data_IF_690228310700
#
_entry.id   IF_690228310700
#
_cell.length_a   1.000
_cell.length_b   1.000
_cell.length_c   1.000
_cell.angle_alpha   90.00
_cell.angle_beta   90.00
_cell.angle_gamma   90.00
#
_symmetry.space_group_name_H-M   'P 1'
#
loop_
_entity.id
_entity.type
_entity.pdbx_description
1 polymer ?
#
# COMPACT_ATOMS: atom_id res chain seq x y z
N UNK A 1 6.80 -1.74 -34.06
CA UNK A 1 6.74 -1.02 -32.93
C UNK A 1 5.31 -0.06 -31.68
N UNK A 2 4.55 0.10 -32.84
CA UNK A 2 3.54 1.25 -32.88
C UNK A 2 2.48 -0.44 -31.55
N UNK A 3 2.53 -1.33 -32.79
CA UNK A 3 1.20 -2.75 -32.26
C UNK A 3 1.98 -2.87 -31.23
N UNK A 4 2.95 -3.62 -31.07
CA UNK A 4 3.68 -3.68 -29.79
C UNK A 4 3.26 -2.98 -28.33
N UNK A 5 3.35 -1.61 -28.47
CA UNK A 5 2.91 -0.90 -27.43
C UNK A 5 1.53 -0.48 -26.98
N UNK A 6 1.14 -1.02 -28.01
CA UNK A 6 -0.61 -0.77 -28.15
C UNK A 6 -1.13 -2.20 -27.51
N UNK A 7 -0.82 -3.27 -27.96
CA UNK A 7 -0.53 -4.60 -27.06
C UNK A 7 -0.53 -4.67 -26.13
N UNK A 8 1.03 -4.19 -25.41
CA UNK A 8 1.19 -3.92 -23.78
C UNK A 8 0.37 -3.16 -22.94
N UNK A 9 0.08 -1.79 -23.69
CA UNK A 9 -1.08 -1.36 -23.28
C UNK A 9 -2.10 -2.04 -22.89
N UNK A 10 -2.96 -2.42 -23.80
CA UNK A 10 -4.02 -3.49 -23.62
C UNK A 10 -3.63 -4.43 -22.36
N UNK A 11 -2.65 -5.58 -22.32
CA UNK A 11 -1.97 -5.92 -21.20
C UNK A 11 -1.82 -5.49 -20.09
N UNK A 12 -1.39 -4.23 -19.67
CA UNK A 12 -0.99 -3.57 -18.78
C UNK A 12 -2.58 -3.01 -18.17
N UNK A 13 -3.62 -3.06 -18.81
CA UNK A 13 -4.98 -2.06 -18.87
C UNK A 13 -5.86 -3.55 -18.40
N UNK A 14 -4.96 -4.72 -18.60
CA UNK A 14 -6.07 -5.73 -18.32
C UNK A 14 -5.32 -6.99 -16.95
N UNK A 15 -4.30 -6.07 -16.68
CA UNK A 15 -3.84 -6.56 -15.67
C UNK A 15 -4.18 -6.50 -14.01
N UNK A 16 -4.96 -7.90 -13.87
CA UNK A 16 -5.43 -8.00 -12.19
C UNK A 16 -4.36 -8.94 -11.15
N UNK A 17 -4.07 -8.49 -10.30
CA UNK A 17 -2.88 -9.52 -9.10
C UNK A 17 -3.63 -9.39 -7.94
N UNK A 18 -3.98 -10.24 -7.40
CA UNK A 18 -4.92 -10.62 -5.84
C UNK A 18 -3.74 -10.99 -4.79
N UNK A 19 -2.48 -11.14 -5.06
CA UNK A 19 -1.56 -11.53 -3.72
C UNK A 19 -0.71 -10.50 -4.11
N UNK A 20 0.34 -10.24 -3.03
CA UNK A 20 1.20 -8.98 -2.83
C UNK A 20 2.83 -9.49 -3.63
N UNK A 21 3.01 -10.91 -3.58
CA UNK A 21 3.79 -11.79 -4.68
C UNK A 21 3.28 -11.30 -6.07
N UNK A 22 2.01 -11.99 -6.90
CA UNK A 22 1.80 -11.30 -8.01
C UNK A 22 2.02 -9.91 -8.49
N UNK A 23 1.58 -9.04 -7.66
CA UNK A 23 1.85 -7.63 -7.72
C UNK A 23 3.89 -7.35 -8.05
N UNK A 24 4.63 -8.14 -7.08
CA UNK A 24 5.95 -8.27 -7.40
C UNK A 24 6.60 -8.53 -8.66
N UNK A 25 5.75 -9.46 -8.65
CA UNK A 25 6.20 -10.55 -10.05
C UNK A 25 5.77 -9.74 -11.32
N UNK A 26 4.53 -8.89 -11.33
CA UNK A 26 4.29 -8.14 -12.75
C UNK A 26 4.98 -6.83 -12.91
N UNK A 27 5.25 -6.35 -11.10
CA UNK A 27 6.41 -5.76 -11.22
C UNK A 27 7.94 -5.90 -12.14
N UNK A 28 8.51 -6.37 -11.73
CA UNK A 28 9.35 -7.46 -12.29
C UNK A 28 9.44 -7.52 -13.97
N UNK A 29 8.05 -8.16 -14.11
CA UNK A 29 7.97 -8.56 -15.37
C UNK A 29 7.95 -7.28 -16.22
N UNK A 30 7.83 -6.54 -15.98
CA UNK A 30 7.02 -4.98 -17.13
C UNK A 30 8.04 -4.27 -16.55
N UNK A 31 8.71 -3.81 -16.12
CA UNK A 31 9.43 -2.77 -15.14
C UNK A 31 10.78 -3.13 -14.31
N UNK A 32 11.23 -4.14 -14.79
CA UNK A 32 12.52 -4.71 -14.38
C UNK A 32 13.28 -3.81 -15.21
N UNK A 33 14.86 -4.35 -15.24
CA UNK A 33 15.70 -3.86 -16.28
C UNK A 33 16.02 -4.43 -17.71
N UNK A 34 15.43 -5.86 -17.20
CA UNK A 34 15.42 -6.88 -18.16
C UNK A 34 13.81 -7.26 -18.72
N UNK A 35 12.69 -6.12 -18.36
CA UNK A 35 11.37 -5.77 -18.57
C UNK A 35 10.69 -5.76 -19.69
N UNK A 36 9.61 -6.21 -20.13
CA UNK A 36 9.37 -5.71 -21.62
C UNK A 36 9.24 -4.41 -22.07
N UNK A 37 8.98 -3.40 -20.98
CA UNK A 37 9.17 -1.75 -20.93
C UNK A 37 10.32 -1.46 -21.49
N UNK A 38 11.68 -2.17 -20.53
CA UNK A 38 12.85 -1.40 -20.18
C UNK A 38 13.19 -2.16 -21.97
N UNK A 39 13.05 -3.26 -22.41
CA UNK A 39 13.19 -3.90 -23.57
C UNK A 39 12.76 -2.94 -25.01
N UNK A 40 11.54 -2.08 -24.86
CA UNK A 40 11.32 -1.46 -25.98
C UNK A 40 12.32 -0.05 -26.10
N UNK A 41 12.61 0.30 -24.47
CA UNK A 41 13.53 1.31 -24.30
C UNK A 41 14.75 1.39 -25.08
N UNK A 42 15.11 -0.34 -25.21
CA UNK A 42 16.41 0.29 -25.46
C UNK A 42 16.31 -0.10 -27.51
N UNK A 43 14.98 -0.97 -27.82
CA UNK A 43 15.27 -1.21 -29.46
C UNK A 43 14.13 0.54 -29.80
N UNK A 44 13.79 1.44 -29.23
CA UNK A 44 13.68 2.90 -30.03
C UNK A 44 15.11 3.60 -30.06
N UNK A 45 16.35 3.01 -29.33
CA UNK A 45 17.12 3.71 -30.36
C UNK A 45 17.31 3.41 -31.75
N UNK A 46 16.52 2.18 -32.59
CA UNK A 46 17.19 1.90 -33.86
C UNK A 46 15.94 2.49 -34.37
N UNK A 47 15.24 3.83 -34.11
CA UNK A 47 13.75 4.00 -34.94
C UNK A 47 14.61 5.46 -35.49
N UNK A 48 13.85 5.79 -36.72
CA UNK A 48 14.06 6.54 -37.54
C UNK A 48 13.71 8.35 -36.32
N UNK A 49 14.57 8.74 -36.88
CA UNK A 49 14.59 10.55 -36.32
C UNK A 49 13.01 10.95 -36.42
N UNK A 50 12.29 10.59 -37.38
CA UNK A 50 10.33 11.45 -37.88
C UNK A 50 9.43 10.81 -37.07
N UNK A 51 9.90 9.39 -36.53
CA UNK A 51 8.83 8.48 -35.64
C UNK A 51 9.16 8.55 -34.18
N UNK A 52 10.89 9.45 -33.87
CA UNK A 52 10.72 9.22 -32.59
C UNK A 52 10.18 10.15 -32.03
N UNK A 53 9.26 11.18 -32.32
CA UNK A 53 8.83 11.90 -31.29
C UNK A 53 7.77 11.42 -30.55
N UNK A 54 6.75 10.69 -31.65
CA UNK A 54 5.33 10.16 -31.11
C UNK A 54 5.67 8.86 -30.66
N UNK A 55 6.47 7.95 -30.65
CA UNK A 55 6.92 6.56 -30.40
C UNK A 55 7.11 6.78 -29.28
N UNK A 56 7.85 7.97 -28.66
CA UNK A 56 8.57 8.43 -27.56
C UNK A 56 7.62 9.21 -26.16
N UNK A 57 6.76 9.87 -26.95
CA UNK A 57 5.59 10.16 -26.00
C UNK A 57 4.66 8.57 -26.11
N UNK A 58 4.54 7.95 -26.87
CA UNK A 58 3.61 6.50 -26.42
C UNK A 58 4.23 5.67 -25.46
N UNK A 59 5.69 5.75 -25.56
CA UNK A 59 6.27 4.68 -24.60
C UNK A 59 6.52 5.25 -23.20
N UNK A 60 6.65 6.70 -23.06
CA UNK A 60 6.59 7.19 -21.81
C UNK A 60 5.25 7.27 -21.39
N UNK A 61 4.01 7.16 -21.68
CA UNK A 61 2.30 7.31 -21.55
C UNK A 61 2.94 5.79 -20.37
N UNK A 62 2.64 4.48 -21.58
CA UNK A 62 3.30 3.48 -21.52
C UNK A 62 3.43 3.09 -20.06
N UNK A 63 4.97 3.95 -19.69
CA UNK A 63 5.64 3.32 -18.53
C UNK A 63 4.77 3.96 -17.34
N UNK A 64 4.43 5.02 -17.63
CA UNK A 64 3.53 6.06 -16.67
C UNK A 64 2.39 5.56 -16.49
N UNK A 65 1.58 4.95 -17.31
CA UNK A 65 -0.13 3.91 -17.25
C UNK A 65 0.63 2.22 -16.15
N UNK A 66 1.71 1.77 -16.62
CA UNK A 66 2.25 0.22 -15.66
C UNK A 66 2.34 0.87 -14.66
N UNK A 67 3.39 2.11 -14.27
CA UNK A 67 3.26 2.35 -12.81
C UNK A 67 2.38 2.67 -11.72
N UNK A 68 1.08 3.75 -12.44
CA UNK A 68 0.28 3.97 -11.90
C UNK A 68 -0.41 2.54 -11.60
N UNK A 69 -1.12 1.64 -12.27
CA UNK A 69 -1.78 0.85 -12.35
C UNK A 69 -0.98 -0.29 -11.32
N UNK A 70 0.16 -0.40 -11.33
CA UNK A 70 1.15 -1.42 -10.04
C UNK A 70 0.96 -0.65 -8.97
N UNK A 71 1.14 0.41 -9.05
CA UNK A 71 0.88 1.26 -7.51
C UNK A 71 -0.58 1.28 -7.07
N UNK A 72 -1.57 0.90 -7.91
CA UNK A 72 -3.05 1.24 -7.70
C UNK A 72 -3.19 -0.34 -7.14
N UNK A 73 -2.78 -1.46 -7.83
CA UNK A 73 -2.71 -3.06 -7.61
C UNK A 73 -2.13 -3.10 -5.94
N UNK A 74 -1.02 -2.56 -5.78
CA UNK A 74 -0.30 -2.69 -4.34
C UNK A 74 -1.31 -2.41 -3.23
N UNK A 75 -1.41 -0.81 -3.58
CA UNK A 75 -3.01 -0.50 -2.55
C UNK A 75 -3.92 -0.99 -2.54
N UNK A 76 -4.62 -1.66 -3.23
CA UNK A 76 -5.44 -2.17 -3.37
C UNK A 76 -5.46 -3.52 -2.33
N UNK A 77 -4.29 -3.99 -2.19
CA UNK A 77 -4.06 -5.30 -1.75
C UNK A 77 -3.32 -5.13 -0.38
N UNK A 78 -2.69 -3.68 0.26
CA UNK A 78 -2.27 -3.65 1.59
C UNK A 78 -3.45 -2.83 2.28
N UNK A 79 -4.70 -2.70 1.58
CA UNK A 79 -5.84 -2.04 2.23
C UNK A 79 -6.68 -3.43 2.60
N UNK A 80 -6.49 -4.33 1.67
CA UNK A 80 -7.22 -5.40 2.19
C UNK A 80 -7.02 -6.25 2.97
N UNK A 81 -5.61 -6.01 3.29
CA UNK A 81 -5.24 -7.00 4.93
C UNK A 81 -5.74 -6.38 5.87
N UNK A 82 -6.04 -5.13 6.33
CA UNK A 82 -7.42 -4.44 7.37
C UNK A 82 -8.29 -4.83 6.80
N UNK A 83 -8.72 -6.09 6.70
CA UNK A 83 -10.34 -6.72 6.90
C UNK A 83 -9.73 -7.06 8.47
N UNK A 84 -10.17 -6.14 9.64
CA UNK A 84 -10.54 -5.88 10.79
C UNK A 84 -11.20 -7.86 11.19
N UNK A 85 -10.34 -8.41 11.31
CA UNK A 85 -11.04 -9.34 12.21
C UNK A 85 -12.17 -8.96 12.34
N UNK A 86 -14.18 -9.42 12.64
CA UNK A 86 -14.95 -8.82 13.33
C UNK A 86 -14.85 -9.09 14.81
N UNK A 87 -13.70 -8.19 15.43
CA UNK A 87 -13.39 -8.17 16.93
C UNK A 87 -14.51 -7.44 17.69
N UNK A 88 -14.99 -7.95 18.65
CA UNK A 88 -16.32 -7.05 19.45
C UNK A 88 -15.72 -6.37 20.15
N UNK A 89 -15.81 -4.75 19.93
CA UNK A 89 -15.39 -3.70 20.56
C UNK A 89 -15.88 -3.41 21.91
N UNK A 90 -17.30 -4.12 22.38
CA UNK A 90 -17.55 -4.26 23.58
C UNK A 90 -17.72 -5.05 24.30
N UNK A 91 -16.31 -5.89 24.06
CA UNK A 91 -15.97 -7.04 24.88
C UNK A 91 -15.08 -6.70 26.08
N UNK A 92 -15.68 -7.01 27.30
CA UNK A 92 -14.45 -6.38 28.51
C UNK A 92 -13.00 -6.90 28.06
N UNK A 93 -12.25 -6.26 28.56
CA UNK A 93 -10.95 -6.31 29.18
C UNK A 93 -10.65 -7.32 29.76
N UNK A 94 -9.54 -7.64 30.42
CA UNK A 94 -9.39 -8.80 30.80
C UNK A 94 -9.52 -8.43 32.44
N UNK A 95 -9.80 -8.76 33.79
CA UNK A 95 -9.81 -8.16 34.98
C UNK A 95 -8.56 -8.13 35.45
N UNK A 96 -7.87 -7.04 35.62
CA UNK A 96 -6.75 -6.99 36.84
C UNK A 96 -7.37 -6.56 37.90
N UNK A 97 -7.11 -6.63 39.04
CA UNK A 97 -7.80 -6.31 40.05
C UNK A 97 -7.07 -5.47 40.77
N UNK A 98 -7.44 -4.11 40.62
CA UNK A 98 -6.65 -3.11 41.43
C UNK A 98 -6.98 -2.94 42.79
N UNK A 99 -5.79 -2.99 43.68
CA UNK A 99 -5.71 -3.03 45.35
C UNK A 99 -6.84 -2.07 45.65
N UNK A 100 -7.47 -2.39 46.97
CA UNK A 100 -8.19 -1.59 47.76
C UNK A 100 -7.77 -1.16 48.73
N UNK A 101 -8.09 0.24 49.23
CA UNK A 101 -7.61 1.12 50.51
C UNK A 101 -8.52 0.27 51.41
N UNK A 102 -8.08 0.25 53.15
CA UNK A 102 -8.70 0.39 53.54
C UNK A 102 -9.69 0.86 54.53
N UNK A 103 -10.49 0.92 54.74
CA UNK A 103 -11.39 2.01 55.21
C UNK A 103 -11.14 2.55 56.49
N UNK A 104 -10.45 2.30 57.25
CA UNK A 104 -9.45 3.00 58.42
C UNK A 104 -8.79 4.37 57.64
N UNK A 105 -7.88 3.56 56.43
CA UNK A 105 -7.18 4.65 56.03
C UNK A 105 -7.70 5.51 55.44
N UNK A 106 -8.70 5.19 54.76
CA UNK A 106 -9.88 6.59 53.90
C UNK A 106 -10.20 7.05 55.21
N UNK A 107 -10.84 7.13 56.24
CA UNK A 107 -11.16 7.75 57.64
C UNK A 107 -10.03 8.86 57.60
N UNK A 108 -8.89 7.92 57.90
CA UNK A 108 -7.71 8.96 58.69
C UNK A 108 -7.13 9.96 57.79
N UNK A 109 -7.63 9.64 56.48
CA UNK A 109 -6.70 10.36 55.74
C UNK A 109 -7.62 11.42 54.98
N UNK A 110 -8.95 11.31 55.31
CA UNK A 110 -9.91 12.23 55.44
C UNK A 110 -9.46 13.17 56.33
N UNK A 111 -9.71 12.49 57.20
CA UNK A 111 -9.33 13.77 58.84
C UNK A 111 -8.30 14.49 58.33
N UNK A 112 -6.69 13.67 58.13
CA UNK A 112 -5.62 14.28 57.85
C UNK A 112 -6.38 15.83 56.54
N UNK A 113 -7.03 15.48 55.64
CA UNK A 113 -7.30 16.62 54.70
C UNK A 113 -7.57 17.45 55.44
N UNK A 114 -8.80 17.56 55.74
CA UNK A 114 -9.49 18.91 56.90
C UNK A 114 -8.28 19.81 57.19
N UNK A 115 -8.01 18.93 57.64
CA UNK A 115 -7.02 20.08 59.44
C UNK A 115 -6.04 20.35 58.45
N UNK A 116 -5.16 19.91 57.43
CA UNK A 116 -4.13 20.03 56.47
C UNK A 116 -4.85 21.94 55.44
N UNK A 117 -5.54 21.80 55.52
CA UNK A 117 -6.53 22.81 54.74
C UNK A 117 -6.51 24.34 55.95
N UNK A 118 -6.72 23.74 56.96
CA UNK A 118 -6.44 24.93 58.21
C UNK A 118 -5.00 25.47 58.44
#
# INVERSE_FOLDING_TARGET
MLEKIESLKSAVEALNASTKEEVEALRIKYLSKKGEISALFNDFRNVPNEQKKEIGQKLNQLKVLATDKINALRENIETSDDADAAIDLTRPAAVSPLGTRHPISLIRNEIISIFSRL
#
